data_IF_785095464062
#
_entry.id   IF_785095464062
#
_cell.length_a   1.000
_cell.length_b   1.000
_cell.length_c   1.000
_cell.angle_alpha   90.00
_cell.angle_beta   90.00
_cell.angle_gamma   90.00
#
_symmetry.space_group_name_H-M   'P 1'
#
loop_
_entity.id
_entity.type
_entity.pdbx_description
1 polymer ?
#
# COMPACT_ATOMS: atom_id res chain seq x y z
N UNK A 1 -3.44 10.51 -11.83
CA UNK A 1 -3.63 10.26 -10.60
C UNK A 1 -2.53 10.40 -9.67
N UNK A 2 -2.93 11.24 -8.31
CA UNK A 2 -1.21 10.83 -7.47
C UNK A 2 -1.58 10.17 -6.86
N UNK A 3 -0.90 9.35 -6.01
CA UNK A 3 -0.58 8.31 -5.57
C UNK A 3 -0.87 8.30 -4.25
N UNK A 4 -0.58 9.38 -3.53
CA UNK A 4 -1.55 9.44 -2.03
C UNK A 4 -2.99 8.93 -2.31
N UNK A 5 -3.68 10.18 -3.46
CA UNK A 5 -5.35 9.37 -3.75
C UNK A 5 -5.51 8.35 -3.97
N UNK A 6 -4.64 7.59 -4.21
CA UNK A 6 -5.06 6.06 -5.03
C UNK A 6 -5.06 5.42 -3.66
N UNK A 7 -3.97 5.47 -2.56
CA UNK A 7 -3.98 5.19 -1.00
C UNK A 7 -5.07 5.00 -0.70
N UNK A 8 -5.19 6.25 -0.60
CA UNK A 8 -6.58 6.63 0.11
C UNK A 8 -7.78 5.88 -0.71
N UNK A 9 -7.97 5.74 -1.67
CA UNK A 9 -9.13 5.18 -2.37
C UNK A 9 -9.10 2.92 -1.75
N UNK A 10 -7.56 2.77 -1.38
CA UNK A 10 -7.16 1.31 -0.77
C UNK A 10 -6.58 0.47 -2.21
N UNK A 11 -5.98 1.61 -3.50
CA UNK A 11 -5.31 0.78 -4.20
C UNK A 11 -3.94 0.19 -3.98
N UNK A 12 -3.41 -1.18 -4.06
CA UNK A 12 -2.54 -1.63 -3.83
C UNK A 12 -1.49 -1.61 -4.67
N UNK A 13 0.16 -0.73 -3.90
CA UNK A 13 0.84 -0.61 -4.78
C UNK A 13 2.29 -2.07 -4.39
N UNK A 14 2.60 -2.87 -5.51
CA UNK A 14 3.45 -3.89 -5.08
C UNK A 14 3.88 -4.22 -6.78
N UNK A 15 5.19 -4.75 -6.11
CA UNK A 15 5.60 -5.84 -7.08
C UNK A 15 5.43 -7.59 -7.04
N UNK A 16 5.13 -8.05 -7.64
CA UNK A 16 4.50 -9.57 -7.45
C UNK A 16 6.08 -10.73 -7.49
N UNK A 17 6.65 -9.97 -8.12
CA UNK A 17 8.42 -10.69 -8.26
C UNK A 17 9.19 -10.65 -7.17
N UNK A 18 9.32 -9.41 -6.24
CA UNK A 18 9.47 -9.30 -4.73
C UNK A 18 8.64 -9.53 -3.61
N UNK A 19 7.22 -10.42 -4.02
CA UNK A 19 6.41 -9.91 -2.78
C UNK A 19 6.13 -9.00 -2.06
N UNK A 20 6.39 -8.12 -2.35
CA UNK A 20 6.01 -6.30 -1.63
C UNK A 20 4.92 -5.43 -2.32
N UNK A 21 4.15 -5.27 -0.79
CA UNK A 21 3.26 -4.43 -1.27
C UNK A 21 3.23 -3.06 -0.65
N UNK A 22 2.37 -2.22 -0.25
CA UNK A 22 1.95 -1.00 0.09
C UNK A 22 0.44 -0.73 -0.19
N UNK A 23 -0.36 -0.75 1.23
CA UNK A 23 -1.62 -0.25 0.72
C UNK A 23 -2.21 -0.14 2.18
N UNK A 24 -3.48 0.73 2.13
CA UNK A 24 -3.98 1.61 3.29
C UNK A 24 -5.13 0.20 3.78
N UNK A 25 -4.85 0.31 5.05
CA UNK A 25 -6.05 -0.83 5.57
C UNK A 25 -7.58 -0.44 5.25
N UNK A 26 -8.83 -1.34 5.00
CA UNK A 26 -9.79 -1.09 5.20
C UNK A 26 -10.46 -0.27 6.72
N UNK A 27 -9.76 -0.40 8.18
CA UNK A 27 -10.32 0.07 9.06
C UNK A 27 -9.97 1.37 9.04
N UNK A 28 -8.74 2.29 8.35
CA UNK A 28 -8.47 3.16 7.94
C UNK A 28 -9.10 4.29 6.83
N UNK A 29 -10.30 3.80 6.61
CA UNK A 29 -11.09 4.63 5.68
C UNK A 29 -11.91 5.60 6.47
N UNK A 30 -11.61 6.78 5.97
CA UNK A 30 -12.20 8.00 6.56
C UNK A 30 -11.23 8.57 7.82
N UNK A 31 -10.28 8.11 8.53
CA UNK A 31 -9.82 8.38 9.08
C UNK A 31 -8.80 9.62 8.77
N UNK A 32 -8.58 10.91 10.03
CA UNK A 32 -8.29 11.91 9.16
C UNK A 32 -6.49 11.61 9.04
N UNK A 33 -5.69 10.68 9.76
CA UNK A 33 -4.54 10.41 9.73
C UNK A 33 -4.46 8.93 9.89
N UNK A 34 -4.97 8.70 8.47
CA UNK A 34 -4.37 6.86 8.08
C UNK A 34 -3.38 6.05 8.29
N UNK A 35 -3.00 5.09 9.18
CA UNK A 35 -1.89 4.29 8.57
C UNK A 35 -2.17 3.44 7.84
N UNK A 36 -0.82 3.49 7.05
CA UNK A 36 -0.55 2.45 5.65
C UNK A 36 0.11 1.13 6.33
N UNK A 37 0.03 -0.02 5.20
CA UNK A 37 1.16 -1.35 5.27
C UNK A 37 2.05 -1.36 4.83
N UNK A 38 3.35 -1.38 5.52
CA UNK A 38 3.98 -2.21 4.07
C UNK A 38 4.74 -3.85 4.13
N UNK A 39 4.52 -4.95 3.32
CA UNK A 39 4.78 -5.77 3.78
C UNK A 39 5.82 -6.40 2.55
N UNK A 40 6.47 -7.36 2.73
CA UNK A 40 7.72 -7.54 2.42
C UNK A 40 8.35 -9.24 2.80
N UNK A 41 7.31 -10.19 2.02
CA UNK A 41 7.55 -11.93 2.48
C UNK A 41 6.38 -11.89 3.94
N UNK A 42 7.21 -12.28 4.97
CA UNK A 42 6.46 -12.56 6.05
C UNK A 42 6.35 -11.71 7.08
N UNK A 43 7.07 -10.40 6.65
CA UNK A 43 7.07 -9.50 7.25
C UNK A 43 5.43 -8.39 6.84
N UNK A 44 5.24 -7.68 8.32
CA UNK A 44 4.56 -6.45 7.94
C UNK A 44 5.21 -5.15 8.62
N UNK A 45 4.54 -4.26 8.06
CA UNK A 45 4.98 -2.40 9.41
C UNK A 45 4.00 -1.76 8.83
N UNK A 46 3.50 -1.32 9.95
CA UNK A 46 2.41 -0.04 9.99
C UNK A 46 3.59 1.25 9.97
N UNK A 47 3.27 1.85 8.79
CA UNK A 47 4.21 3.08 8.19
C UNK A 47 3.35 4.65 7.93
N UNK A 48 3.82 5.24 7.75
CA UNK A 48 3.14 6.87 7.40
C UNK A 48 2.63 6.79 5.82
N UNK A 49 2.24 7.82 5.53
CA UNK A 49 1.65 8.42 4.28
C UNK A 49 3.50 8.26 3.43
N UNK A 50 4.06 9.22 4.56
CA UNK A 50 5.57 10.08 3.56
C UNK A 50 6.24 8.86 3.60
N UNK A 51 6.54 8.07 4.35
CA UNK A 51 7.17 6.14 3.88
C UNK A 51 6.59 5.60 3.18
N UNK A 52 4.97 5.52 2.68
CA UNK A 52 4.39 4.58 1.63
C UNK A 52 5.15 5.18 0.42
N UNK A 53 4.70 6.48 0.24
CA UNK A 53 4.94 6.90 -1.09
C UNK A 53 6.64 7.00 -1.02
N UNK A 54 7.50 7.07 -0.34
CA UNK A 54 8.79 7.05 -0.34
C UNK A 54 9.17 5.51 -0.92
N UNK A 55 8.78 4.71 -0.54
CA UNK A 55 8.80 2.97 -0.63
C UNK A 55 8.37 2.91 -2.10
N UNK A 56 7.14 3.12 -2.13
CA UNK A 56 6.30 3.31 -3.61
C UNK A 56 7.30 3.54 -4.71
N UNK A 57 8.26 4.92 -4.57
CA UNK A 57 8.75 5.35 -5.52
C UNK A 57 10.53 4.41 -5.21
N UNK A 58 11.44 4.56 -4.40
CA UNK A 58 12.54 3.47 -4.49
C UNK A 58 12.35 2.64 -4.73
N UNK A 59 11.10 1.88 -4.84
CA UNK A 59 11.24 0.20 -5.35
C UNK A 59 10.68 0.08 -6.39
N UNK A 60 9.93 0.96 -7.26
CA UNK A 60 9.60 0.87 -7.82
C UNK A 60 7.68 -0.08 -8.49
N UNK A 61 7.08 0.50 -7.20
CA UNK A 61 5.92 -0.11 -6.74
C UNK A 61 5.17 -0.11 -7.53
N UNK A 62 3.76 -0.80 -8.78
CA UNK A 62 2.93 -0.29 -9.71
C UNK A 62 1.49 -0.92 -8.77
N UNK A 63 0.47 -0.28 -9.08
CA UNK A 63 -0.73 -0.70 -9.27
C UNK A 63 -0.90 -2.31 -9.20
N UNK A 64 -1.16 -2.83 -8.45
CA UNK A 64 -0.88 -4.54 -9.07
C UNK A 64 -2.45 -5.43 -8.05
N UNK A 65 -2.26 -6.29 -8.43
CA UNK A 65 -3.63 -7.25 -7.53
C UNK A 65 -2.43 -8.36 -6.10
N UNK A 66 -2.81 -7.92 -5.33
CA UNK A 66 -2.24 -8.57 -3.90
C UNK A 66 -3.32 -10.42 -4.06
N UNK A 67 -2.22 -11.12 -3.66
CA UNK A 67 -2.52 -12.74 -3.39
C UNK A 67 -3.96 -12.82 -2.55
N UNK A 68 -3.91 -11.88 -1.52
CA UNK A 68 -5.16 -12.31 -0.52
C UNK A 68 -6.18 -10.90 -0.09
N UNK A 69 -6.28 -10.11 -0.82
CA UNK A 69 -6.97 -8.92 -0.84
C UNK A 69 -7.37 -8.72 -2.21
N UNK A 70 -6.65 -8.85 -3.69
CA UNK A 70 -7.11 -8.33 -4.62
C UNK A 70 -6.60 -7.22 -4.91
N UNK A 71 -7.25 -6.53 -5.96
CA UNK A 71 -6.84 -4.88 -6.53
C UNK A 71 -7.07 -3.89 -5.41
N UNK A 72 -7.62 -3.92 -4.34
CA UNK A 72 -8.63 -2.93 -3.14
C UNK A 72 -8.36 -3.63 -2.15
N UNK A 73 -8.05 -3.09 -1.19
CA UNK A 73 -7.86 -3.60 0.47
C UNK A 73 -8.59 -2.54 1.01
N UNK A 74 -9.55 -2.45 0.52
CA UNK A 74 -11.40 -1.57 0.95
C UNK A 74 -12.45 -2.16 0.28
#
# INVERSE_FOLDING_TARGET
MIREEQLRRGIIFGDQHTAEYVYMPGSEVGAEHPVYVYEAGTRRADIDLGEALRLIRVRDLRPTEHPLLGQTSC
#
